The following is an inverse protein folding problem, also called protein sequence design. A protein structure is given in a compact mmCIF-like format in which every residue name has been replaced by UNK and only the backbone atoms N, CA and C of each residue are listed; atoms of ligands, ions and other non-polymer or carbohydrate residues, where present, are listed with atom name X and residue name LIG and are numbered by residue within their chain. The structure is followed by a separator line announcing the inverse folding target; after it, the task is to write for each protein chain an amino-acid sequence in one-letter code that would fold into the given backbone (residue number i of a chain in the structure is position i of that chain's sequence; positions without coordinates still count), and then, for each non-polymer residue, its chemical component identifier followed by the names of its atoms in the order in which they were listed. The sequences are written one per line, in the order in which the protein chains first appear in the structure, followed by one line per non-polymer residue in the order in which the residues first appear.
data_IF_530891489412
#
_entry.id   IF_530891489412
#
_cell.length_a   1.000
_cell.length_b   1.000
_cell.length_c   1.000
_cell.angle_alpha   90.00
_cell.angle_beta   90.00
_cell.angle_gamma   90.00
#
_symmetry.space_group_name_H-M   'P 1'
#
loop_
_entity.id
_entity.type
_entity.pdbx_description
1 polymer ?
#
# COMPACT_ATOMS: atom_id res chain seq x y z
N UNK A 1 -16.10 -25.38 -6.87
CA UNK A 1 -15.22 -24.99 -7.09
C UNK A 1 -14.98 -24.28 -5.08
N UNK A 2 -14.03 -24.71 -4.73
CA UNK A 2 -14.12 -24.69 -3.06
C UNK A 2 -13.90 -22.72 -2.93
N UNK A 3 -14.66 -22.32 -2.29
CA UNK A 3 -14.69 -20.95 -1.76
C UNK A 3 -13.20 -20.14 -1.36
N UNK A 4 -12.47 -19.74 -2.02
CA UNK A 4 -10.92 -19.21 -1.70
C UNK A 4 -11.35 -18.44 -0.05
N UNK A 5 -10.58 -19.12 0.89
CA UNK A 5 -10.88 -17.97 2.18
C UNK A 5 -10.69 -16.87 2.17
N UNK A 6 -11.55 -15.75 2.53
CA UNK A 6 -10.64 -14.29 2.15
C UNK A 6 -9.69 -13.77 2.95
N UNK A 7 -8.57 -13.22 2.35
CA UNK A 7 -7.19 -12.82 3.19
C UNK A 7 -7.89 -11.84 3.69
N UNK A 8 -8.38 -11.40 4.70
CA UNK A 8 -8.36 -10.49 5.44
C UNK A 8 -7.73 -9.98 5.90
N UNK A 9 -6.47 -10.23 6.59
CA UNK A 9 -5.42 -9.74 7.28
C UNK A 9 -4.45 -8.72 5.63
N UNK A 10 -4.59 -8.86 4.62
CA UNK A 10 -3.96 -8.22 4.08
C UNK A 10 -5.07 -7.02 3.58
N UNK A 11 -6.71 -7.34 3.39
CA UNK A 11 -7.41 -5.67 3.38
C UNK A 11 -7.04 -5.03 4.55
N UNK A 12 -6.62 -5.58 5.17
CA UNK A 12 -6.92 -4.99 6.82
C UNK A 12 -5.31 -4.01 6.76
N UNK A 13 -4.57 -5.05 6.29
CA UNK A 13 -3.07 -3.94 6.24
C UNK A 13 -3.01 -2.98 5.17
N UNK A 14 -3.46 -3.19 3.80
CA UNK A 14 -3.68 -2.20 3.12
C UNK A 14 -4.63 -0.90 3.08
N UNK A 15 -5.58 -1.03 3.67
CA UNK A 15 -6.18 -0.05 4.70
C UNK A 15 -5.81 0.62 5.71
N UNK A 16 -4.67 -0.03 6.48
CA UNK A 16 -4.30 0.51 7.53
C UNK A 16 -2.91 1.49 7.08
N UNK A 17 -2.48 1.23 6.64
CA UNK A 17 -1.53 1.99 5.45
C UNK A 17 -2.27 3.35 4.53
N UNK A 18 -3.14 2.98 4.12
CA UNK A 18 -3.96 4.20 3.56
C UNK A 18 -4.54 5.38 4.70
N UNK A 19 -4.86 4.74 5.93
CA UNK A 19 -5.35 5.52 6.78
C UNK A 19 -4.10 6.46 8.04
N UNK A 20 -2.97 5.78 7.64
CA UNK A 20 -1.87 6.30 7.85
C UNK A 20 -1.04 7.15 7.09
N UNK A 21 -1.15 7.07 5.80
CA UNK A 21 -1.16 8.22 4.84
C UNK A 21 -1.43 9.10 4.64
N UNK A 22 -3.04 8.96 4.94
CA UNK A 22 -3.60 10.01 5.15
C UNK A 22 -3.50 11.35 6.08
N UNK A 23 -3.78 10.32 7.66
CA UNK A 23 -3.19 11.52 8.45
C UNK A 23 -1.73 11.87 8.25
N UNK A 24 -0.63 10.64 8.09
CA UNK A 24 0.62 12.16 7.41
C UNK A 24 -0.11 12.83 6.92
N UNK A 25 -0.38 13.10 5.92
CA UNK A 25 -0.63 14.67 4.98
C UNK A 25 -1.48 15.16 5.71
N UNK A 26 -2.22 15.07 6.58
CA UNK A 26 -3.46 15.60 7.44
C UNK A 26 -2.57 16.44 8.64
N UNK A 27 -1.51 15.68 9.17
CA UNK A 27 -0.62 16.57 10.22
C UNK A 27 0.97 16.85 9.67
N UNK A 28 0.91 17.57 8.16
CA UNK A 28 1.50 18.07 7.52
C UNK A 28 3.16 17.56 7.91
N UNK A 29 2.96 16.49 7.50
CA UNK A 29 4.38 15.34 7.97
C UNK A 29 5.18 15.75 6.69
N UNK A 30 6.74 15.86 6.55
CA UNK A 30 7.56 15.66 6.05
C UNK A 30 7.80 14.19 4.84
N UNK A 31 7.94 14.58 3.59
CA UNK A 31 7.72 13.74 2.63
C UNK A 31 8.43 12.46 2.89
N UNK A 32 9.17 12.35 3.55
CA UNK A 32 10.55 10.97 4.27
C UNK A 32 9.96 10.33 5.03
N UNK A 33 8.73 10.64 5.99
CA UNK A 33 7.72 10.12 6.20
C UNK A 33 6.49 9.51 6.02
N UNK A 34 6.03 10.36 4.72
CA UNK A 34 5.26 9.51 3.49
C UNK A 34 6.15 8.31 2.69
N UNK A 35 7.33 8.45 2.67
CA UNK A 35 7.93 7.58 2.06
C UNK A 35 8.62 6.43 2.58
N UNK A 36 8.33 6.46 4.30
CA UNK A 36 9.01 4.62 4.88
C UNK A 36 7.44 4.55 5.46
N UNK A 37 6.17 5.36 5.05
CA UNK A 37 5.19 4.39 5.15
C UNK A 37 4.40 3.68 3.85
N UNK A 38 5.38 4.16 2.86
CA UNK A 38 5.25 3.53 1.13
C UNK A 38 5.91 2.42 1.52
N UNK A 39 7.45 2.44 1.66
CA UNK A 39 8.35 0.85 2.11
C UNK A 39 7.84 0.33 2.60
N UNK A 40 7.46 0.72 4.29
CA UNK A 40 6.53 -0.71 4.71
C UNK A 40 5.15 -1.19 4.19
N UNK A 41 4.57 -0.69 3.16
CA UNK A 41 3.42 -0.65 2.73
C UNK A 41 3.62 -2.36 1.69
N UNK A 42 4.82 -1.44 1.23
CA UNK A 42 5.19 -2.76 -0.21
C UNK A 42 5.64 -3.73 0.26
N UNK A 43 6.92 -3.68 1.37
CA UNK A 43 7.08 -4.64 2.29
C UNK A 43 6.16 -5.46 2.79
N UNK A 44 5.36 -5.06 3.57
CA UNK A 44 3.90 -5.94 4.30
C UNK A 44 3.27 -6.38 3.07
N UNK A 45 3.01 -5.75 1.52
CA UNK A 45 1.92 -6.41 0.96
C UNK A 45 3.45 -7.35 0.42
N UNK A 46 4.46 -7.81 -0.16
CA UNK A 46 5.02 -8.85 -0.39
C UNK A 46 5.24 -10.08 0.46
N UNK A 47 5.52 -9.58 1.83
CA UNK A 47 5.27 -10.50 2.46
C UNK A 47 4.35 -11.53 3.05
N UNK A 48 3.09 -10.66 2.61
CA UNK A 48 1.66 -11.48 2.48
C UNK A 48 1.29 -12.11 1.52
N UNK A 49 2.21 -12.02 0.37
CA UNK A 49 1.90 -12.93 -1.11
C UNK A 49 3.08 -13.24 -1.48
N UNK A 50 4.42 -13.31 -0.17
CA UNK A 50 5.46 -14.30 -0.68
C UNK A 50 5.05 -15.58 -1.62
N UNK A 51 4.06 -16.40 -0.93
CA UNK A 51 4.18 -17.59 -1.17
C UNK A 51 3.57 -18.18 -2.92
N UNK A 52 2.67 -17.15 -2.45
CA UNK A 52 1.91 -16.94 -3.87
C UNK A 52 2.83 -16.52 -5.67
N UNK A 53 3.54 -15.22 -4.94
CA UNK A 53 4.49 -15.09 -5.84
C UNK A 53 5.78 -15.86 -6.57
N UNK A 54 6.07 -16.19 -5.42
CA UNK A 54 7.28 -18.20 -5.78
C UNK A 54 6.83 -19.08 -6.64
N UNK A 55 5.02 -18.81 -6.59
CA UNK A 55 4.65 -20.37 -7.65
C UNK A 55 4.69 -19.81 -9.02
N UNK A 56 4.74 -18.77 -9.07
CA UNK A 56 4.72 -17.62 -10.45
C UNK A 56 5.39 -17.76 -11.69
N UNK A 57 5.53 -18.04 -13.09
CA UNK A 57 6.39 -17.39 -13.73
C UNK A 57 7.26 -16.65 -13.71
N UNK A 58 8.56 -16.06 -13.63
CA UNK A 58 9.07 -14.61 -13.89
C UNK A 58 8.79 -13.55 -14.17
N UNK A 59 8.22 -13.90 -15.53
CA UNK A 59 7.58 -12.29 -16.19
C UNK A 59 6.38 -12.30 -15.63
N UNK A 60 5.48 -13.30 -15.56
CA UNK A 60 4.24 -12.85 -14.65
C UNK A 60 4.02 -12.65 -13.15
N UNK A 61 4.98 -12.96 -12.42
CA UNK A 61 5.98 -12.50 -11.46
C UNK A 61 6.20 -11.07 -11.41
N UNK A 62 6.78 -10.24 -12.21
CA UNK A 62 7.56 -9.24 -12.27
C UNK A 62 6.35 -8.24 -12.85
N UNK A 63 5.71 -7.99 -13.81
CA UNK A 63 4.13 -8.09 -14.42
C UNK A 63 3.29 -7.52 -13.05
N UNK A 64 2.99 -8.52 -12.23
CA UNK A 64 1.83 -8.54 -11.29
C UNK A 64 2.90 -7.79 -10.16
N UNK A 65 3.82 -7.88 -10.11
CA UNK A 65 4.42 -6.78 -8.86
C UNK A 65 4.46 -5.38 -9.21
N UNK A 66 5.10 -5.28 -10.52
CA UNK A 66 5.33 -3.84 -10.72
C UNK A 66 3.71 -3.01 -10.94
N UNK A 67 2.70 -3.67 -11.37
CA UNK A 67 1.27 -3.49 -11.25
C UNK A 67 0.88 -3.35 -9.82
N UNK A 68 0.70 -4.05 -8.74
CA UNK A 68 0.64 -3.98 -7.54
C UNK A 68 1.13 -3.06 -6.87
N UNK A 69 2.27 -2.42 -7.09
CA UNK A 69 3.38 -1.55 -6.24
C UNK A 69 3.21 -0.21 -7.14
N UNK A 70 2.87 0.24 -8.32
CA UNK A 70 1.93 1.12 -8.92
C UNK A 70 0.71 1.29 -8.41
N UNK A 71 -0.51 0.75 -7.90
CA UNK A 71 -1.37 0.76 -7.42
C UNK A 71 -1.05 1.29 -5.65
N UNK A 72 -0.15 0.64 -5.32
CA UNK A 72 0.06 1.16 -3.76
C UNK A 72 0.55 2.30 -3.31
N UNK A 73 1.17 2.60 -4.57
CA UNK A 73 1.74 4.25 -4.60
C UNK A 73 0.68 5.25 -4.84
N UNK A 74 0.25 4.92 -5.92
CA UNK A 74 -0.87 5.76 -5.92
C UNK A 74 -1.95 5.50 -5.64
N UNK A 75 -2.48 5.06 -4.65
CA UNK A 75 -3.50 5.06 -3.33
C UNK A 75 -2.93 5.74 -1.86
N UNK A 76 -1.80 5.51 -1.92
CA UNK A 76 -1.08 5.87 -0.61
C UNK A 76 -1.00 7.46 -0.95
N UNK A 77 -0.12 7.51 -2.27
CA UNK A 77 -0.24 9.31 -2.87
C UNK A 77 -1.23 9.95 -2.42
N UNK A 78 -2.62 9.67 -3.34
CA UNK A 78 -3.67 10.09 -3.10
C UNK A 78 -3.95 10.73 -1.70
N UNK A 79 -4.49 9.58 -0.87
CA UNK A 79 -4.54 9.53 0.58
C UNK A 79 -3.57 10.23 1.36
N UNK A 80 -2.07 10.58 1.15
CA UNK A 80 -1.50 11.69 1.83
C UNK A 80 -1.73 13.16 1.14
N UNK A 81 -1.87 13.30 -0.25
CA UNK A 81 -2.15 14.27 -0.45
C UNK A 81 -3.58 14.95 -0.23
N UNK A 82 -5.10 14.23 -0.54
CA UNK A 82 -5.98 14.57 0.49
C UNK A 82 -5.72 14.90 1.69
N UNK A 83 -4.57 14.03 2.78
CA UNK A 83 -4.27 14.87 3.75
C UNK A 83 -4.01 16.09 3.77
N UNK A 84 -3.10 15.95 3.03
CA UNK A 84 -2.67 17.94 3.08
C UNK A 84 -3.40 18.81 2.97
N UNK A 85 -4.25 18.24 1.65
CA UNK A 85 -5.26 19.11 1.35
C UNK A 85 -6.42 19.38 2.41
N UNK A 86 -6.92 18.51 3.25
CA UNK A 86 -7.77 18.81 4.39
C UNK A 86 -6.83 19.53 5.71
N UNK A 87 -5.84 19.04 6.02
CA UNK A 87 -5.11 19.58 6.75
C UNK A 87 -4.54 21.12 6.35
N UNK A 88 -4.79 21.98 5.60
CA UNK A 88 -4.36 22.85 5.00
C UNK A 88 -4.93 24.32 5.32
N UNK A 89 -5.31 24.00 6.75
CA UNK A 89 -5.93 25.66 7.15
C UNK A 89 -5.10 26.26 8.75
N UNK A 90 -4.00 25.33 8.74
CA UNK A 90 -3.29 26.50 10.13
C UNK A 90 -1.92 26.51 9.26
#
# INVERSE_FOLDING_TARGET
MAARKPNLAAAGADFGFAVLALVLGWSGAPLAGFALCLLAAMAAWAWLRWPALSAMALSTRLTNTALALLMIGAVLGVAYWLGLALGGHN
#
